data_IF_675569934896
#
_entry.id   IF_675569934896
#
_cell.length_a   1.000
_cell.length_b   1.000
_cell.length_c   1.000
_cell.angle_alpha   90.00
_cell.angle_beta   90.00
_cell.angle_gamma   90.00
#
_symmetry.space_group_name_H-M   'P 1'
#
loop_
_entity.id
_entity.type
_entity.pdbx_description
1 polymer ?
#
# COMPACT_ATOMS: atom_id res chain seq x y z
N UNK A 1 13.58 -50.46 -75.83
CA UNK A 1 14.36 -49.17 -75.76
C UNK A 1 13.62 -47.95 -75.61
N UNK A 2 12.17 -47.89 -75.15
CA UNK A 2 11.35 -47.18 -74.74
C UNK A 2 11.52 -46.67 -72.81
N UNK A 3 11.45 -47.71 -72.23
CA UNK A 3 11.36 -47.58 -71.10
C UNK A 3 12.65 -46.91 -70.42
N UNK A 4 14.34 -46.73 -71.08
CA UNK A 4 15.31 -45.82 -71.04
C UNK A 4 14.64 -44.29 -71.10
N UNK A 5 14.12 -43.88 -71.91
CA UNK A 5 14.22 -42.58 -72.60
C UNK A 5 12.46 -41.88 -71.76
N UNK A 6 11.91 -42.52 -70.90
CA UNK A 6 10.61 -41.90 -69.89
C UNK A 6 11.70 -41.64 -68.78
N UNK A 7 12.11 -42.72 -68.30
CA UNK A 7 13.07 -42.32 -66.97
C UNK A 7 14.09 -41.11 -67.24
N UNK A 8 14.69 -40.66 -68.30
CA UNK A 8 15.53 -39.76 -68.55
C UNK A 8 14.60 -38.12 -68.70
N UNK A 9 13.34 -38.20 -68.69
CA UNK A 9 12.62 -36.94 -68.88
C UNK A 9 11.83 -36.69 -67.26
N UNK A 10 11.97 -37.50 -66.64
CA UNK A 10 11.08 -37.27 -65.48
C UNK A 10 12.24 -36.60 -64.18
N UNK A 11 13.67 -37.24 -64.88
CA UNK A 11 14.87 -36.95 -64.12
C UNK A 11 14.93 -35.51 -63.86
N UNK A 12 14.82 -34.88 -64.88
CA UNK A 12 15.51 -33.58 -65.30
C UNK A 12 14.75 -32.12 -65.19
N UNK A 13 13.75 -31.76 -65.02
CA UNK A 13 13.40 -30.55 -65.04
C UNK A 13 12.05 -30.40 -64.28
N UNK A 14 11.58 -31.15 -63.33
CA UNK A 14 10.39 -30.65 -62.10
C UNK A 14 10.33 -31.13 -61.02
N UNK A 15 11.82 -31.35 -60.43
CA UNK A 15 12.02 -32.21 -59.17
C UNK A 15 12.28 -30.32 -58.38
N UNK A 16 13.06 -30.20 -59.09
CA UNK A 16 13.59 -28.25 -58.41
C UNK A 16 12.31 -27.48 -58.46
N UNK A 17 11.07 -27.53 -59.00
CA UNK A 17 9.99 -27.05 -59.12
C UNK A 17 9.43 -27.47 -57.58
N UNK A 18 9.34 -28.98 -57.40
CA UNK A 18 8.67 -29.18 -56.20
C UNK A 18 9.46 -28.72 -55.24
N UNK A 19 10.51 -29.05 -55.41
CA UNK A 19 11.35 -28.04 -53.94
C UNK A 19 11.11 -27.26 -53.42
N UNK A 20 11.32 -25.95 -54.78
CA UNK A 20 10.51 -24.54 -54.70
C UNK A 20 9.12 -24.34 -54.05
N UNK A 21 8.08 -25.05 -54.31
CA UNK A 21 6.86 -24.83 -53.98
C UNK A 21 6.97 -25.80 -52.27
N UNK A 22 7.52 -26.49 -52.24
CA UNK A 22 7.46 -27.12 -50.87
C UNK A 22 8.55 -25.85 -49.89
N UNK A 23 9.57 -25.54 -50.27
CA UNK A 23 10.10 -24.33 -49.80
C UNK A 23 9.12 -23.19 -49.33
N UNK A 24 8.11 -22.62 -50.33
CA UNK A 24 7.66 -21.88 -50.06
C UNK A 24 6.41 -21.79 -49.28
N UNK A 25 5.89 -23.07 -49.28
CA UNK A 25 4.96 -23.56 -48.64
C UNK A 25 5.26 -23.35 -46.73
N UNK A 26 6.70 -23.84 -46.67
CA UNK A 26 6.77 -24.40 -45.23
C UNK A 26 7.34 -22.49 -44.81
N UNK A 27 8.03 -21.76 -45.77
CA UNK A 27 8.41 -20.65 -45.32
C UNK A 27 6.81 -19.75 -45.12
N UNK A 28 6.08 -20.09 -45.72
CA UNK A 28 4.50 -19.47 -45.61
C UNK A 28 4.38 -19.81 -44.07
N UNK A 29 3.91 -20.92 -44.06
CA UNK A 29 3.62 -21.67 -42.52
C UNK A 29 4.35 -21.08 -41.63
N UNK A 30 6.03 -21.00 -42.09
CA UNK A 30 6.84 -20.04 -40.75
C UNK A 30 6.12 -18.83 -40.50
N UNK A 31 6.43 -17.99 -41.34
CA UNK A 31 5.84 -16.36 -41.92
C UNK A 31 4.25 -16.29 -41.18
N UNK A 32 3.47 -16.98 -41.32
CA UNK A 32 2.28 -17.28 -40.52
C UNK A 32 2.70 -17.14 -39.20
N UNK A 33 3.13 -18.24 -38.32
CA UNK A 33 3.44 -18.75 -37.17
C UNK A 33 4.17 -17.70 -36.62
N UNK A 34 4.91 -16.63 -37.17
CA UNK A 34 6.08 -15.69 -36.69
C UNK A 34 4.93 -14.08 -36.38
N UNK A 35 3.98 -14.25 -37.50
CA UNK A 35 3.21 -12.94 -37.78
C UNK A 35 2.22 -13.36 -36.04
N UNK A 36 1.63 -14.71 -36.03
CA UNK A 36 0.77 -14.94 -34.85
C UNK A 36 1.80 -14.40 -33.33
N UNK A 37 2.20 -15.05 -33.19
CA UNK A 37 3.37 -14.98 -31.88
C UNK A 37 3.74 -13.23 -32.03
N UNK A 38 3.93 -12.28 -33.23
CA UNK A 38 4.02 -11.11 -33.00
C UNK A 38 2.91 -10.55 -32.47
N UNK A 39 1.42 -10.78 -33.33
CA UNK A 39 -0.07 -10.31 -32.64
C UNK A 39 -0.21 -10.77 -31.17
N UNK A 40 0.12 -11.52 -31.04
CA UNK A 40 -0.08 -12.10 -29.25
C UNK A 40 0.60 -11.31 -28.56
N UNK A 41 2.08 -10.96 -28.77
CA UNK A 41 3.17 -10.66 -28.23
C UNK A 41 3.08 -8.61 -27.72
N UNK A 42 1.95 -8.34 -28.94
CA UNK A 42 1.58 -6.80 -28.93
C UNK A 42 0.46 -6.37 -28.27
N UNK A 43 -0.52 -7.40 -28.55
CA UNK A 43 -1.71 -7.51 -27.49
C UNK A 43 -1.38 -7.86 -25.34
N UNK A 44 0.18 -8.48 -25.39
CA UNK A 44 0.40 -9.04 -24.19
C UNK A 44 0.98 -7.64 -23.93
N UNK A 45 2.13 -6.42 -24.66
CA UNK A 45 2.77 -5.56 -24.16
C UNK A 45 1.09 -4.39 -24.12
N UNK A 46 0.50 -4.25 -24.91
CA UNK A 46 -0.26 -3.44 -24.59
C UNK A 46 -1.78 -3.58 -23.14
N UNK A 47 -1.64 -4.82 -22.89
CA UNK A 47 -2.04 -5.26 -21.57
C UNK A 47 -1.39 -4.69 -20.08
N UNK A 48 -0.45 -5.42 -20.64
CA UNK A 48 0.72 -4.40 -19.78
C UNK A 48 0.91 -3.25 -19.48
N UNK A 49 1.03 -2.66 -20.61
CA UNK A 49 1.16 -0.92 -20.36
C UNK A 49 -0.61 -0.69 -19.67
N UNK A 50 -1.63 -1.07 -20.10
CA UNK A 50 -2.99 -0.63 -18.96
C UNK A 50 -3.02 -1.18 -17.79
N UNK A 51 -2.52 -2.57 -17.16
CA UNK A 51 -2.42 -2.48 -15.93
C UNK A 51 -1.49 -1.59 -15.43
N UNK A 52 -0.09 -1.04 -15.92
CA UNK A 52 0.61 -0.21 -15.16
C UNK A 52 0.23 1.22 -14.95
N UNK A 53 -0.33 1.36 -16.16
CA UNK A 53 -0.91 2.58 -15.81
C UNK A 53 -2.14 2.89 -14.79
N UNK A 54 -3.02 2.10 -14.82
CA UNK A 54 -3.75 2.30 -13.23
C UNK A 54 -3.54 1.61 -12.92
N UNK A 55 -2.61 1.12 -12.00
CA UNK A 55 -1.97 0.64 -10.80
C UNK A 55 -1.33 2.12 -10.52
N UNK A 56 -0.31 2.67 -12.03
CA UNK A 56 0.26 3.92 -11.37
C UNK A 56 -0.76 5.26 -10.64
N UNK A 57 -1.73 5.62 -11.34
CA UNK A 57 -3.18 6.36 -10.94
C UNK A 57 -3.74 5.36 -9.40
N UNK A 58 -3.33 4.13 -9.41
CA UNK A 58 -4.49 3.91 -8.09
C UNK A 58 -3.14 3.91 -6.65
N UNK A 59 -1.78 3.78 -6.99
CA UNK A 59 -0.73 4.14 -6.01
C UNK A 59 -0.32 5.97 -5.98
N UNK A 60 -0.33 6.52 -6.67
CA UNK A 60 -0.96 8.30 -6.72
C UNK A 60 -1.98 8.63 -5.75
N UNK A 61 -3.35 7.88 -6.11
CA UNK A 61 -4.33 8.10 -4.36
C UNK A 61 -4.55 7.94 -3.76
N UNK A 62 -3.44 6.38 -3.33
CA UNK A 62 -3.43 6.14 -2.32
C UNK A 62 -2.38 6.61 -1.71
N UNK A 63 -1.42 7.21 -2.32
CA UNK A 63 -0.17 8.07 -1.19
C UNK A 63 -1.02 9.27 -0.60
N UNK A 64 -1.93 10.05 -1.33
CA UNK A 64 -2.49 11.44 -1.24
C UNK A 64 -3.15 10.78 0.19
N UNK A 65 -3.87 9.94 -0.01
CA UNK A 65 -5.16 9.52 0.94
C UNK A 65 -3.96 8.93 2.24
N UNK A 66 -2.75 8.11 2.26
CA UNK A 66 -1.87 7.97 3.34
C UNK A 66 -1.48 9.18 4.24
N UNK A 67 -1.14 10.15 3.59
CA UNK A 67 -0.58 10.64 3.65
C UNK A 67 -0.84 11.97 4.73
N UNK A 68 -2.39 11.74 4.53
CA UNK A 68 -3.68 12.45 6.10
C UNK A 68 -3.13 11.11 6.94
N UNK A 69 -3.34 10.03 7.04
CA UNK A 69 -3.12 9.36 8.22
C UNK A 69 -1.66 9.26 8.60
N UNK A 70 -0.55 9.43 7.90
CA UNK A 70 0.67 9.86 8.35
C UNK A 70 1.35 10.87 9.28
N UNK A 71 0.51 11.75 8.92
CA UNK A 71 0.54 13.33 9.44
C UNK A 71 -0.55 13.08 11.19
N UNK A 72 -1.49 12.45 11.14
CA UNK A 72 -2.64 12.31 11.89
C UNK A 72 -2.30 11.48 12.76
N UNK A 73 -1.90 9.94 12.63
CA UNK A 73 -1.11 9.66 13.80
C UNK A 73 0.31 9.63 14.29
N UNK A 74 1.00 10.36 13.19
CA UNK A 74 2.23 10.96 13.90
C UNK A 74 2.37 11.83 15.13
N UNK A 75 1.14 13.10 14.71
CA UNK A 75 0.61 13.48 15.61
C UNK A 75 0.08 13.52 16.96
N UNK A 76 -0.84 12.33 16.60
CA UNK A 76 -1.64 11.92 18.27
C UNK A 76 -0.72 10.83 18.84
N UNK A 77 0.00 10.25 18.22
CA UNK A 77 1.34 9.50 18.80
C UNK A 77 2.43 10.89 20.13
N UNK A 78 2.59 11.74 19.21
CA UNK A 78 2.93 12.82 20.13
C UNK A 78 2.67 13.69 21.27
N UNK A 79 1.66 13.79 20.94
CA UNK A 79 0.32 14.31 21.98
C UNK A 79 0.01 12.93 23.03
N UNK A 80 -0.20 11.74 22.77
CA UNK A 80 0.10 11.12 23.72
C UNK A 80 0.77 10.87 24.64
N UNK A 81 2.54 10.87 23.80
CA UNK A 81 3.95 10.85 24.87
C UNK A 81 3.93 12.32 25.52
N UNK A 82 3.84 13.31 24.87
CA UNK A 82 3.55 14.56 25.84
C UNK A 82 2.70 14.21 26.82
N UNK A 83 1.27 13.90 27.09
CA UNK A 83 0.22 13.68 27.61
C UNK A 83 1.02 12.74 28.81
N UNK A 84 1.50 11.55 28.72
CA UNK A 84 2.42 10.92 29.58
C UNK A 84 3.76 11.77 30.15
N UNK A 85 4.17 12.35 29.50
CA UNK A 85 4.98 13.45 30.33
C UNK A 85 4.59 14.08 31.24
N UNK A 86 3.71 14.61 30.77
CA UNK A 86 3.19 16.07 31.69
C UNK A 86 2.20 15.23 33.04
N UNK A 87 1.96 13.42 32.68
CA UNK A 87 1.13 12.80 33.88
C UNK A 87 2.21 12.73 35.00
N UNK A 88 3.63 12.39 34.51
CA UNK A 88 4.80 11.56 34.98
C UNK A 88 5.86 12.51 35.70
N UNK A 89 5.27 14.40 35.15
CA UNK A 89 6.22 15.63 36.12
C UNK A 89 5.82 15.71 37.11
N UNK A 90 6.83 15.96 38.08
CA UNK A 90 6.60 16.49 39.14
C UNK A 90 6.26 18.21 39.42
N UNK A 91 6.10 18.79 37.96
CA UNK A 91 5.60 20.46 37.92
C UNK A 91 3.93 20.09 38.21
N UNK A 92 3.63 20.56 39.18
CA UNK A 92 1.98 20.81 39.72
C UNK A 92 1.19 21.93 38.50
N UNK A 93 2.13 22.75 37.57
CA UNK A 93 1.15 23.58 37.46
C UNK A 93 1.00 23.11 35.57
N UNK A 94 2.03 22.01 34.95
CA UNK A 94 1.80 21.38 34.02
C UNK A 94 0.42 20.59 33.98
N UNK A 95 -0.56 21.54 33.42
CA UNK A 95 -1.83 20.96 32.97
C UNK A 95 -2.11 19.94 31.90
N UNK A 96 -3.18 18.57 31.41
CA UNK A 96 -3.27 18.49 30.22
C UNK A 96 -3.97 19.35 29.49
N UNK A 97 -3.61 19.60 28.32
CA UNK A 97 -4.63 20.05 27.44
C UNK A 97 -5.52 19.77 26.68
N UNK A 98 -6.72 20.04 26.25
CA UNK A 98 -7.87 19.58 25.25
C UNK A 98 -7.10 18.21 24.50
N UNK A 99 -6.39 18.55 23.64
CA UNK A 99 -5.44 17.84 22.91
C UNK A 99 -4.71 16.68 23.62
N UNK A 100 -4.09 16.91 24.90
CA UNK A 100 -3.58 15.52 25.75
C UNK A 100 -4.74 14.40 26.10
N UNK A 101 -5.98 15.59 26.47
CA UNK A 101 -7.15 14.51 27.22
C UNK A 101 -7.56 13.54 25.98
N UNK A 102 -7.87 14.44 24.66
CA UNK A 102 -8.69 13.51 23.45
C UNK A 102 -7.53 12.37 23.16
N UNK A 103 -6.53 12.33 23.16
CA UNK A 103 -5.40 11.77 22.99
C UNK A 103 -5.16 10.50 23.95
N UNK A 104 -5.53 10.40 25.48
CA UNK A 104 -5.58 9.97 26.12
C UNK A 104 -6.63 8.91 26.55
N UNK A 105 -8.12 9.40 25.43
CA UNK A 105 -9.05 8.70 25.81
C UNK A 105 -9.23 7.92 23.83
N UNK A 106 -8.53 8.40 23.31
CA UNK A 106 -8.80 7.94 22.20
C UNK A 106 -7.32 7.06 21.67
N UNK A 107 -6.62 6.83 22.44
CA UNK A 107 -5.52 5.92 22.68
C UNK A 107 -5.13 3.91 22.35
N UNK A 108 -6.63 3.81 22.98
CA UNK A 108 -6.93 2.60 22.61
C UNK A 108 -7.74 2.34 21.32
N UNK A 109 -8.02 3.08 20.74
CA UNK A 109 -8.79 2.73 19.43
C UNK A 109 -7.62 3.16 18.38
N UNK A 110 -7.30 2.20 17.27
CA UNK A 110 -6.52 2.11 16.07
C UNK A 110 -7.80 1.80 14.85
N UNK A 111 -7.05 2.38 13.82
CA UNK A 111 -7.97 2.23 12.66
C UNK A 111 -6.68 1.77 11.64
N UNK A 112 -7.10 1.20 10.90
CA UNK A 112 -6.55 0.26 9.64
C UNK A 112 -6.33 1.61 8.23
N UNK A 113 -5.29 1.82 7.89
CA UNK A 113 -5.30 2.69 6.94
C UNK A 113 -5.64 2.19 5.76
N UNK A 114 -6.17 2.68 4.73
CA UNK A 114 -6.54 2.01 3.13
C UNK A 114 -5.14 1.55 2.35
N UNK A 115 -4.68 0.69 2.27
CA UNK A 115 -3.92 -0.20 1.24
C UNK A 115 -3.84 -1.38 0.57
N UNK A 116 -5.01 -0.85 0.11
CA UNK A 116 -5.50 -1.69 -1.21
C UNK A 116 -5.01 -1.40 -2.60
N UNK A 117 -4.24 -2.12 -3.52
CA UNK A 117 -4.70 -1.48 -4.83
C UNK A 117 -5.46 -3.02 -6.04
N UNK A 118 -6.71 -2.18 -6.53
CA UNK A 118 -7.22 -3.17 -7.13
C UNK A 118 -6.34 -4.04 -8.39
N UNK A 119 -6.36 -3.04 -8.77
CA UNK A 119 -5.65 -4.01 -9.68
C UNK A 119 -4.31 -4.86 -9.91
N UNK A 120 -3.58 -4.87 -8.37
CA UNK A 120 -3.10 -6.11 -7.76
C UNK A 120 -3.81 -6.92 -7.40
N UNK A 121 -5.29 -6.58 -6.77
CA UNK A 121 -6.33 -7.59 -6.21
C UNK A 121 -6.49 -8.32 -7.60
N UNK A 122 -6.74 -7.60 -8.56
CA UNK A 122 -7.58 -8.21 -9.89
C UNK A 122 -5.87 -9.59 -10.39
N UNK A 123 -4.76 -9.05 -10.75
CA UNK A 123 -3.59 -9.52 -11.50
C UNK A 123 -3.54 -10.99 -10.23
N UNK A 124 -3.41 -10.65 -9.23
CA UNK A 124 -3.18 -11.90 -7.99
C UNK A 124 -4.36 -12.97 -8.29
N UNK A 125 -5.21 -12.61 -8.07
CA UNK A 125 -6.69 -13.44 -7.72
C UNK A 125 -7.25 -14.01 -9.59
N UNK A 126 -6.32 -13.77 -10.29
CA UNK A 126 -6.31 -14.23 -11.59
C UNK A 126 -5.45 -14.79 -12.26
N UNK A 127 -4.06 -14.66 -11.39
CA UNK A 127 -2.76 -15.68 -11.61
C UNK A 127 -2.06 -15.10 -12.64
N UNK A 128 -2.22 -13.55 -12.67
CA UNK A 128 -1.49 -13.17 -14.52
C UNK A 128 -0.25 -11.98 -13.57
N UNK A 129 0.10 -12.17 -12.93
CA UNK A 129 1.14 -11.45 -12.53
C UNK A 129 2.08 -11.36 -13.05
N UNK A 130 1.89 -12.26 -14.02
CA UNK A 130 3.66 -12.65 -14.54
C UNK A 130 3.27 -12.20 -16.15
N UNK A 131 2.12 -11.50 -16.49
CA UNK A 131 1.76 -10.56 -17.46
C UNK A 131 2.27 -9.21 -17.50
N UNK A 132 2.78 -9.04 -16.06
CA UNK A 132 3.81 -7.57 -16.33
C UNK A 132 5.21 -8.15 -15.95
N UNK A 133 5.71 -8.12 -17.16
CA UNK A 133 7.21 -8.46 -17.75
C UNK A 133 8.40 -7.85 -16.66
N UNK A 134 8.07 -6.84 -15.98
CA UNK A 134 8.99 -6.35 -15.12
C UNK A 134 9.19 -6.44 -14.08
N UNK A 135 10.33 -7.56 -13.86
CA UNK A 135 11.08 -8.25 -12.15
C UNK A 135 11.02 -7.17 -11.21
N UNK A 136 11.72 -5.91 -11.44
CA UNK A 136 11.31 -5.08 -10.23
C UNK A 136 9.93 -4.93 -9.90
N UNK A 137 8.76 -4.29 -11.03
CA UNK A 137 7.48 -3.99 -10.68
C UNK A 137 7.05 -5.22 -9.86
N UNK A 138 7.28 -6.35 -10.37
CA UNK A 138 6.41 -7.98 -9.67
C UNK A 138 6.99 -8.06 -8.09
N UNK A 139 8.10 -7.29 -8.05
CA UNK A 139 8.70 -7.37 -6.57
C UNK A 139 8.66 -6.32 -5.73
N UNK A 140 8.25 -5.52 -6.10
CA UNK A 140 8.17 -3.91 -5.49
C UNK A 140 6.44 -4.55 -5.15
N UNK A 141 5.53 -4.97 -6.12
CA UNK A 141 4.15 -5.24 -5.75
C UNK A 141 4.24 -6.23 -4.66
N UNK A 142 4.63 -7.30 -5.02
CA UNK A 142 5.04 -8.23 -3.26
C UNK A 142 5.22 -7.79 -2.38
N UNK A 143 5.97 -7.26 -2.07
CA UNK A 143 6.71 -6.48 -1.20
C UNK A 143 5.56 -5.53 -0.15
N UNK A 144 4.83 -4.97 -1.15
CA UNK A 144 3.78 -3.61 -0.81
C UNK A 144 2.89 -4.71 -0.11
N UNK A 145 2.57 -5.56 -1.11
CA UNK A 145 1.09 -6.75 -0.65
C UNK A 145 1.20 -6.89 0.88
N UNK A 146 2.78 -7.66 0.89
CA UNK A 146 3.01 -8.73 2.18
C UNK A 146 2.94 -7.50 3.51
N UNK A 147 3.97 -6.10 3.14
CA UNK A 147 3.81 -5.34 4.03
C UNK A 147 2.47 -4.62 4.55
N UNK A 148 1.59 -4.60 3.76
CA UNK A 148 0.16 -3.79 3.80
C UNK A 148 -0.35 -4.84 4.67
N UNK A 149 -0.59 -6.33 4.43
CA UNK A 149 -0.70 -7.25 5.03
C UNK A 149 -0.60 -7.31 6.54
N UNK A 150 0.93 -7.79 6.30
CA UNK A 150 1.06 -7.66 8.22
C UNK A 150 0.62 -6.26 8.82
N UNK A 151 1.02 -5.48 8.20
CA UNK A 151 0.48 -4.02 9.29
C UNK A 151 -0.69 -4.07 9.40
N UNK A 152 -1.92 -4.27 9.20
CA UNK A 152 -3.14 -4.85 8.98
C UNK A 152 -3.53 -6.10 10.22
N UNK A 153 -2.82 -6.83 10.19
CA UNK A 153 -2.76 -8.07 11.14
C UNK A 153 -2.44 -7.63 12.57
N UNK A 154 -1.25 -6.47 12.47
CA UNK A 154 -0.48 -5.75 13.62
C UNK A 154 -1.76 -4.64 14.14
N UNK A 155 -2.19 -4.41 13.59
CA UNK A 155 -2.93 -3.25 13.96
C UNK A 155 -4.15 -3.86 14.72
N UNK A 156 -4.85 -4.81 13.71
CA UNK A 156 -6.23 -5.76 14.37
C UNK A 156 -5.15 -6.33 15.66
N UNK A 157 -4.39 -6.80 15.66
CA UNK A 157 -3.84 -7.50 17.25
C UNK A 157 -4.20 -6.09 18.46
N UNK A 158 -3.38 -5.38 17.88
CA UNK A 158 -3.44 -3.71 18.75
C UNK A 158 -4.68 -3.53 19.53
N UNK A 159 -5.36 -3.05 18.15
CA UNK A 159 -6.95 -2.69 18.68
C UNK A 159 -7.81 -3.81 19.46
N UNK A 160 -7.23 -5.00 19.73
CA UNK A 160 -8.20 -6.05 20.48
C UNK A 160 -7.78 -6.10 21.78
N UNK A 161 -6.13 -5.36 22.00
CA UNK A 161 -5.54 -5.60 23.42
C UNK A 161 -5.64 -3.91 24.05
N UNK A 162 -6.46 -3.22 23.23
CA UNK A 162 -6.40 -1.84 23.71
C UNK A 162 -7.31 -2.03 24.61
N UNK A 163 -7.18 -0.78 26.09
CA UNK A 163 -7.72 -0.46 27.21
C UNK A 163 -8.45 0.93 27.19
N UNK A 164 -9.68 0.40 27.10
CA UNK A 164 -10.44 2.37 26.86
C UNK A 164 -10.30 2.65 28.19
N UNK A 165 -9.70 3.90 28.21
CA UNK A 165 -9.17 4.52 29.84
C UNK A 165 -10.28 5.10 29.82
N UNK A 166 -11.06 5.69 29.14
CA UNK A 166 -12.63 6.95 29.64
C UNK A 166 -13.76 5.65 30.35
N UNK A 167 -13.23 4.59 29.79
CA UNK A 167 -14.61 3.62 30.47
C UNK A 167 -14.15 2.83 31.67
N UNK A 168 -12.37 2.67 31.32
CA UNK A 168 -12.05 2.10 32.63
C UNK A 168 -12.09 2.89 33.97
N UNK A 169 -11.72 4.08 34.02
CA UNK A 169 -11.36 5.02 34.92
C UNK A 169 -12.65 6.28 34.88
N UNK A 170 -13.94 5.89 35.12
CA UNK A 170 -15.11 7.02 35.03
C UNK A 170 -15.26 8.23 36.03
N UNK A 171 -13.72 7.47 36.98
CA UNK A 171 -13.78 9.45 38.14
C UNK A 171 -12.90 10.28 37.75
N UNK A 172 -11.70 9.69 36.42
CA UNK A 172 -10.78 10.67 36.55
C UNK A 172 -11.46 11.14 34.83
N UNK A 173 -12.12 10.41 33.99
CA UNK A 173 -12.20 10.74 32.66
C UNK A 173 -13.70 10.54 32.40
N UNK A 174 -14.16 12.12 32.43
CA UNK A 174 -15.76 12.13 31.79
C UNK A 174 -15.53 12.41 30.65
N UNK A 175 -17.27 11.79 29.82
CA UNK A 175 -16.71 12.34 28.71
C UNK A 175 -18.72 12.75 27.94
N UNK A 176 -18.73 14.25 27.51
CA UNK A 176 -19.90 14.49 26.57
C UNK A 176 -19.93 14.20 25.10
N UNK A 177 -20.84 13.85 24.65
CA UNK A 177 -21.34 13.91 23.10
C UNK A 177 -21.86 15.36 22.57
N UNK A 178 -20.66 15.85 21.87
CA UNK A 178 -21.16 17.38 21.43
C UNK A 178 -20.16 17.59 19.61
N UNK A 179 -20.44 18.95 19.74
CA UNK A 179 -19.49 19.55 18.17
C UNK A 179 -17.82 19.02 18.67
N UNK A 180 -17.75 18.35 17.68
CA UNK A 180 -16.03 18.73 17.48
C UNK A 180 -15.14 19.33 18.00
N UNK A 181 -14.39 19.08 19.71
CA UNK A 181 -13.37 20.71 19.64
C UNK A 181 -12.32 20.69 18.88
N UNK A 182 -11.92 19.61 18.04
CA UNK A 182 -10.45 19.35 17.63
C UNK A 182 -11.06 19.25 15.83
N UNK A 183 -12.03 19.64 15.22
CA UNK A 183 -12.38 19.86 14.16
C UNK A 183 -12.43 18.46 13.03
N UNK A 184 -12.44 18.00 13.43
CA UNK A 184 -11.89 16.11 12.99
C UNK A 184 -13.20 15.44 12.41
N UNK A 185 -13.70 15.97 13.38
CA UNK A 185 -15.46 15.17 12.77
C UNK A 185 -16.80 16.23 13.56
N UNK A 186 -18.16 16.12 12.98
CA UNK A 186 -19.14 16.99 13.19
C UNK A 186 -19.50 16.38 14.66
N UNK A 187 -19.59 15.07 14.99
CA UNK A 187 -19.62 14.90 16.72
C UNK A 187 -18.49 14.15 16.59
N UNK A 188 -18.41 14.48 18.37
CA UNK A 188 -17.43 13.15 18.82
C UNK A 188 -17.56 13.56 20.83
N UNK A 189 -17.13 12.30 21.19
CA UNK A 189 -17.27 12.17 22.85
C UNK A 189 -16.11 13.19 23.16
N UNK A 190 -16.63 14.19 23.78
CA UNK A 190 -15.69 15.47 24.10
C UNK A 190 -15.11 14.59 25.32
N UNK A 191 -14.34 14.64 26.20
CA UNK A 191 -13.62 13.94 27.53
C UNK A 191 -13.03 15.67 27.82
N UNK A 192 -13.00 15.35 29.24
CA UNK A 192 -12.35 16.22 30.19
C UNK A 192 -12.14 15.14 31.42
N UNK A 193 -10.68 15.65 31.34
CA UNK A 193 -9.35 14.81 32.51
C UNK A 193 -9.32 15.54 33.39
N UNK A 194 -9.60 15.04 34.69
CA UNK A 194 -8.78 15.92 36.03
C UNK A 194 -7.26 15.25 36.16
N UNK A 195 -6.50 16.18 35.81
CA UNK A 195 -4.78 16.16 35.66
C UNK A 195 -4.25 15.37 36.82
N UNK A 196 -4.93 16.21 38.13
CA UNK A 196 -4.45 16.27 39.37
C UNK A 196 -4.52 14.49 39.87
N UNK A 197 -6.09 14.43 39.96
CA UNK A 197 -6.47 13.14 40.17
C UNK A 197 -5.73 12.12 39.65
N UNK A 198 -5.43 12.30 38.17
CA UNK A 198 -4.93 10.84 37.06
C UNK A 198 -3.44 11.24 36.98
N UNK A 199 -2.48 12.54 38.06
CA UNK A 199 -1.11 12.62 38.59
C UNK A 199 -1.32 11.15 39.99
N UNK A 200 -2.28 11.51 40.23
CA UNK A 200 -1.71 11.00 42.18
C UNK A 200 -2.23 9.15 41.23
N UNK A 201 -2.83 8.70 40.61
CA UNK A 201 -3.40 7.59 40.29
C UNK A 201 -2.07 6.83 39.54
N UNK A 202 -1.12 6.04 40.46
CA UNK A 202 -0.62 5.27 39.83
C UNK A 202 -0.95 4.14 38.72
N UNK A 203 -1.98 3.82 38.92
CA UNK A 203 -2.64 2.50 37.70
C UNK A 203 -3.03 2.94 36.76
N UNK A 204 -3.68 4.24 36.65
CA UNK A 204 -4.15 5.04 35.51
C UNK A 204 -2.72 5.56 34.75
N UNK A 205 -1.62 5.81 35.29
CA UNK A 205 -0.76 6.45 34.72
C UNK A 205 -0.02 4.82 34.15
N UNK A 206 0.47 3.83 34.53
CA UNK A 206 0.95 2.55 34.16
C UNK A 206 0.22 2.26 32.75
N UNK A 207 -1.51 2.21 32.97
CA UNK A 207 -2.35 2.25 31.85
C UNK A 207 -2.16 3.05 30.73
N UNK A 208 -1.88 4.34 30.70
CA UNK A 208 -1.44 5.38 29.69
C UNK A 208 -0.15 5.60 29.28
N UNK A 209 0.60 4.81 30.15
CA UNK A 209 1.64 4.77 29.54
C UNK A 209 2.14 3.49 28.25
N UNK A 210 1.00 2.37 28.65
CA UNK A 210 0.94 1.18 27.87
C UNK A 210 0.55 1.73 26.56
N UNK A 211 -1.00 1.98 26.46
CA UNK A 211 -1.40 3.10 25.63
C UNK A 211 -0.54 3.37 24.42
N UNK A 212 0.12 4.16 25.10
CA UNK A 212 0.93 5.50 24.45
C UNK A 212 1.98 4.26 23.46
N UNK A 213 2.82 3.81 24.53
CA UNK A 213 3.59 2.74 24.00
C UNK A 213 3.03 1.82 22.74
N UNK A 214 1.95 0.99 23.09
CA UNK A 214 0.99 0.53 22.11
C UNK A 214 0.40 1.59 20.41
N UNK A 215 0.40 2.52 20.73
CA UNK A 215 -0.05 3.70 19.76
C UNK A 215 1.14 3.87 19.26
N UNK A 216 1.88 4.16 19.73
CA UNK A 216 3.67 4.33 18.84
C UNK A 216 3.69 3.59 18.17
N UNK A 217 3.90 2.03 18.38
CA UNK A 217 4.51 0.95 17.95
C UNK A 217 3.34 1.09 16.97
N UNK A 218 1.88 1.28 16.63
CA UNK A 218 1.09 0.87 15.94
C UNK A 218 1.67 1.86 14.62
N UNK A 219 1.98 3.38 15.06
CA UNK A 219 2.35 4.67 14.29
C UNK A 219 3.64 3.96 13.30
N UNK A 220 4.53 3.52 13.88
CA UNK A 220 6.09 3.73 13.70
C UNK A 220 5.99 2.31 12.71
N UNK A 221 5.32 0.82 13.61
CA UNK A 221 5.58 -0.35 12.85
C UNK A 221 4.37 -0.80 12.09
N UNK A 222 3.72 0.16 11.62
CA UNK A 222 2.28 -0.49 10.97
C UNK A 222 1.67 0.63 9.96
N UNK A 223 1.61 1.79 10.45
CA UNK A 223 1.20 3.14 9.28
C UNK A 223 2.69 3.37 8.49
N UNK A 224 3.62 4.38 9.23
CA UNK A 224 4.60 4.72 7.73
C UNK A 224 5.34 3.63 7.46
N UNK A 225 5.25 2.62 8.04
CA UNK A 225 6.45 1.59 7.09
C UNK A 225 5.66 1.16 5.65
N UNK A 226 4.05 0.72 5.57
CA UNK A 226 3.37 0.75 4.79
C UNK A 226 3.12 2.08 3.61
N UNK A 227 3.47 3.38 3.93
CA UNK A 227 3.41 4.55 3.46
C UNK A 227 4.52 4.18 2.75
N UNK A 228 6.04 4.18 3.33
CA UNK A 228 7.21 4.14 2.71
C UNK A 228 7.22 3.03 1.57
N UNK A 229 6.68 1.47 1.94
CA UNK A 229 6.72 0.94 1.14
C UNK A 229 6.18 1.22 -0.31
N UNK A 230 4.84 2.22 -0.01
CA UNK A 230 3.89 2.61 -1.66
C UNK A 230 4.88 3.50 -1.98
N UNK A 231 5.66 4.17 -1.34
CA UNK A 231 6.12 5.18 -2.32
C UNK A 231 7.55 4.81 -2.99
N UNK A 232 7.97 3.35 -2.73
CA UNK A 232 9.08 2.49 -3.04
C UNK A 232 8.39 1.95 -4.62
N UNK A 233 7.36 1.63 -4.27
CA UNK A 233 6.12 1.39 -5.37
C UNK A 233 6.15 2.05 -6.52
N UNK A 234 5.80 3.36 -6.40
CA UNK A 234 5.52 4.29 -7.14
C UNK A 234 6.95 5.00 -7.94
N UNK A 235 8.47 4.75 -7.35
CA UNK A 235 9.38 5.16 -7.64
C UNK A 235 9.62 4.18 -8.83
N UNK A 236 9.19 2.73 -8.48
CA UNK A 236 9.78 1.38 -9.59
C UNK A 236 8.69 1.42 -10.93
N UNK A 237 7.17 2.41 -10.47
CA UNK A 237 6.68 2.70 -11.57
C UNK A 237 6.92 3.53 -12.33
N UNK A 238 6.82 4.40 -11.85
CA UNK A 238 7.44 6.01 -12.55
C UNK A 238 8.74 5.66 -13.66
N UNK A 239 9.56 4.77 -13.09
CA UNK A 239 11.34 4.33 -13.73
C UNK A 239 10.62 3.35 -15.18
N UNK A 240 9.51 2.09 -14.65
CA UNK A 240 9.17 1.35 -15.59
C UNK A 240 8.34 2.15 -16.70
N UNK A 241 7.52 2.76 -16.29
CA UNK A 241 6.58 4.00 -17.60
C UNK A 241 7.23 4.96 -17.82
N UNK A 242 8.13 5.59 -17.83
CA UNK A 242 8.91 6.51 -18.29
C UNK A 242 8.96 8.32 -17.80
N UNK A 243 8.16 7.94 -16.40
CA UNK A 243 7.30 9.06 -15.90
C UNK A 243 8.71 9.46 -15.13
N UNK A 244 9.09 11.03 -15.50
CA UNK A 244 10.26 11.90 -14.00
C UNK A 244 8.98 12.78 -13.39
N UNK A 245 9.09 12.82 -12.40
CA UNK A 245 8.50 13.84 -11.47
C UNK A 245 9.92 14.84 -11.66
N UNK A 246 9.53 15.78 -11.83
CA UNK A 246 10.54 17.51 -11.45
C UNK A 246 10.46 17.45 -9.71
N UNK A 247 11.73 17.16 -9.13
CA UNK A 247 11.93 17.90 -7.89
C UNK A 247 10.50 18.97 -7.43
N UNK A 248 10.14 18.04 -6.31
CA UNK A 248 8.97 19.26 -5.96
C UNK A 248 9.49 20.06 -5.01
N UNK A 249 9.39 21.23 -5.15
CA UNK A 249 9.68 22.21 -4.07
C UNK A 249 9.90 22.25 -2.55
N UNK A 250 10.73 21.95 -2.04
CA UNK A 250 11.02 21.81 -0.44
C UNK A 250 10.19 22.82 0.17
N UNK A 251 9.14 22.19 1.47
CA UNK A 251 8.24 23.48 2.10
C UNK A 251 9.28 24.63 2.16
N UNK A 252 9.15 25.69 2.31
CA UNK A 252 9.69 26.79 2.36
C UNK A 252 9.76 26.77 4.11
N UNK A 253 10.76 26.96 5.07
CA UNK A 253 10.91 26.88 6.34
C UNK A 253 9.68 27.76 6.69
#
# INVERSE_FOLDING_TARGET
MILRRIVEHVKNQHWTAIVIDFVIVVVGVFIGLQAQDWAVERGRQKNEHEYLDRLHSEVEKLIETRSIYDRTRTKFSRALINAVDHLNSSDTDQVLSLEHCDAIVGSAHTTVPPAELPTVIELLSTGRLDQLTSTPVRTAILNYMQDAARARDLTTAISRSGHDLGRAFPRLITHHLGPSRLGVDSLWLNPECDTRAMRADRVFRNEVSENAYMYSVYTERAVLPVSRQLSALHDVLDAEIGIHHSPEKAPIP
#
